data_IF_186520912388
#
_entry.id   IF_186520912388
#
_cell.length_a   1.000
_cell.length_b   1.000
_cell.length_c   1.000
_cell.angle_alpha   90.00
_cell.angle_beta   90.00
_cell.angle_gamma   90.00
#
_symmetry.space_group_name_H-M   'P 1'
#
loop_
_entity.id
_entity.type
_entity.pdbx_description
1 polymer ?
#
# COMPACT_ATOMS: atom_id res chain seq x y z
N UNK A 1 62.01 -1.91 23.68
CA UNK A 1 60.66 -1.50 22.14
C UNK A 1 60.23 -0.19 21.64
N UNK A 2 60.32 -0.48 20.44
CA UNK A 2 60.16 1.02 19.63
C UNK A 2 58.72 1.43 19.72
N UNK A 3 58.67 2.75 20.15
CA UNK A 3 57.49 3.46 20.06
C UNK A 3 56.00 3.33 19.41
N UNK A 4 56.55 2.99 17.83
CA UNK A 4 56.03 2.71 16.90
C UNK A 4 55.14 1.72 16.83
N UNK A 5 55.30 -0.13 17.59
CA UNK A 5 54.95 -0.83 17.53
C UNK A 5 53.62 -0.79 18.82
N UNK A 6 53.84 0.21 19.52
CA UNK A 6 52.69 -0.22 20.60
C UNK A 6 51.75 0.98 20.19
N UNK A 7 51.94 1.70 18.98
CA UNK A 7 50.96 2.69 18.27
C UNK A 7 50.32 2.02 17.00
N UNK A 8 50.79 1.09 16.69
CA UNK A 8 50.32 0.01 15.55
C UNK A 8 49.32 -0.81 16.02
N UNK A 9 49.80 -1.35 17.43
CA UNK A 9 49.20 -2.00 18.27
C UNK A 9 47.50 -1.42 18.82
N UNK A 10 48.05 0.00 19.19
CA UNK A 10 46.79 1.00 19.39
C UNK A 10 45.80 0.98 18.44
N UNK A 11 46.38 0.97 16.96
CA UNK A 11 45.10 1.26 16.21
C UNK A 11 44.31 0.01 15.42
N UNK A 12 45.22 -0.89 15.78
CA UNK A 12 44.33 -2.51 15.44
C UNK A 12 43.46 -2.53 16.56
N UNK A 13 43.64 -2.18 17.66
CA UNK A 13 43.05 -2.57 18.66
C UNK A 13 41.54 -1.54 18.67
N UNK A 14 41.84 -0.63 18.34
CA UNK A 14 40.60 0.32 18.14
C UNK A 14 40.30 0.57 17.14
N UNK A 15 40.46 -0.23 15.39
CA UNK A 15 39.62 -0.94 14.22
C UNK A 15 38.85 -2.00 14.96
N UNK A 16 39.25 -3.11 15.44
CA UNK A 16 38.99 -4.47 15.92
C UNK A 16 37.43 -4.11 16.55
N UNK A 17 37.81 -3.19 17.75
CA UNK A 17 36.44 -2.58 18.52
C UNK A 17 35.44 -1.78 17.86
N UNK A 18 36.02 -0.95 16.18
CA UNK A 18 35.00 -0.18 15.87
C UNK A 18 33.94 -1.31 14.75
N UNK A 19 34.78 -2.31 14.66
CA UNK A 19 34.18 -3.54 13.28
C UNK A 19 32.97 -4.20 14.11
N UNK A 20 33.47 -4.57 15.19
CA UNK A 20 32.75 -5.41 16.01
C UNK A 20 31.43 -4.59 16.73
N UNK A 21 32.03 -3.32 16.83
CA UNK A 21 30.56 -2.33 17.10
C UNK A 21 29.51 -1.93 16.00
N UNK A 22 29.88 -2.15 15.18
CA UNK A 22 29.34 -1.80 13.59
C UNK A 22 29.13 -2.93 12.89
N UNK A 23 28.96 -4.48 13.33
CA UNK A 23 28.72 -5.41 13.28
C UNK A 23 27.41 -5.92 14.18
N UNK A 24 27.40 -5.63 15.33
CA UNK A 24 26.82 -5.38 16.10
C UNK A 24 25.46 -4.38 15.93
N UNK A 25 25.54 -3.58 15.26
CA UNK A 25 24.81 -2.29 15.24
C UNK A 25 23.90 -3.06 14.10
N UNK A 26 24.61 -3.60 13.36
CA UNK A 26 23.99 -3.94 11.49
C UNK A 26 23.30 -5.39 11.85
N UNK A 27 23.33 -5.96 12.30
CA UNK A 27 23.11 -7.57 13.27
C UNK A 27 21.13 -6.81 13.83
N UNK A 28 21.61 -5.80 14.96
CA UNK A 28 20.31 -5.55 15.31
C UNK A 28 19.07 -4.68 14.74
N UNK A 29 19.62 -3.61 13.64
CA UNK A 29 19.15 -3.19 12.49
C UNK A 29 18.28 -3.93 11.82
N UNK A 30 18.60 -5.21 11.33
CA UNK A 30 18.59 -6.14 10.64
C UNK A 30 17.34 -7.11 11.07
N UNK A 31 17.20 -7.40 11.98
CA UNK A 31 16.13 -7.88 13.11
C UNK A 31 15.29 -7.09 13.20
N UNK A 32 15.56 -5.88 13.63
CA UNK A 32 14.15 -4.71 14.21
C UNK A 32 13.30 -4.64 12.94
N UNK A 33 14.38 -4.37 11.97
CA UNK A 33 13.43 -3.99 10.24
C UNK A 33 13.01 -5.44 9.60
N UNK A 34 13.13 -6.88 10.14
CA UNK A 34 12.19 -7.52 10.31
C UNK A 34 10.58 -7.80 10.69
N UNK A 35 11.41 -7.54 11.83
CA UNK A 35 10.17 -7.51 13.15
C UNK A 35 9.25 -6.45 12.76
N UNK A 36 9.51 -5.47 12.17
CA UNK A 36 8.59 -3.82 11.76
C UNK A 36 8.16 -4.70 10.80
N UNK A 37 8.75 -5.39 9.61
CA UNK A 37 7.98 -6.18 8.45
C UNK A 37 6.81 -6.92 8.89
N UNK A 38 7.19 -7.84 9.71
CA UNK A 38 6.22 -8.75 10.27
C UNK A 38 5.16 -8.05 10.88
N UNK A 39 5.49 -7.21 11.61
CA UNK A 39 4.44 -6.34 12.62
C UNK A 39 3.29 -5.97 11.65
N UNK A 40 4.45 -5.02 10.84
CA UNK A 40 3.22 -4.49 9.52
C UNK A 40 2.07 -5.26 8.82
N UNK A 41 2.79 -6.85 8.25
CA UNK A 41 1.95 -7.46 7.20
C UNK A 41 1.02 -8.24 8.40
N UNK A 42 1.40 -7.98 9.54
CA UNK A 42 0.12 -8.77 10.64
C UNK A 42 -0.65 -7.75 11.05
N UNK A 43 -0.46 -6.55 10.56
CA UNK A 43 -1.63 -5.29 11.14
C UNK A 43 -2.12 -4.90 9.94
N UNK A 44 -1.95 -5.67 8.62
CA UNK A 44 -2.44 -5.28 7.17
C UNK A 44 -3.55 -6.65 6.72
N UNK A 45 -2.87 -7.78 7.91
CA UNK A 45 -3.69 -8.90 7.52
C UNK A 45 -5.01 -8.57 8.29
N UNK A 46 -4.43 -7.82 9.66
CA UNK A 46 -6.27 -8.19 10.71
C UNK A 46 -6.95 -6.60 10.35
N UNK A 47 -6.25 -5.98 9.84
CA UNK A 47 -7.16 -4.60 9.00
C UNK A 47 -8.01 -4.96 7.72
N UNK A 48 -7.40 -6.05 7.42
CA UNK A 48 -8.12 -6.80 6.21
C UNK A 48 -9.51 -7.24 6.16
N UNK A 49 -8.95 -8.64 7.07
CA UNK A 49 -10.30 -9.02 7.97
C UNK A 49 -11.47 -8.32 8.98
N UNK A 50 -10.44 -7.15 9.69
CA UNK A 50 -11.34 -6.22 10.22
C UNK A 50 -12.21 -5.41 8.97
N UNK A 51 -12.05 -5.05 7.77
CA UNK A 51 -12.59 -4.49 7.11
C UNK A 51 -13.75 -4.97 6.61
N UNK A 52 -13.78 -6.68 6.78
CA UNK A 52 -14.67 -7.51 5.83
C UNK A 52 -15.79 -7.73 6.93
N UNK A 53 -15.18 -7.90 8.47
CA UNK A 53 -16.04 -8.02 9.56
C UNK A 53 -16.94 -6.80 9.47
N UNK A 54 -16.04 -6.20 9.66
CA UNK A 54 -16.65 -4.38 9.99
C UNK A 54 -17.82 -3.54 9.19
N UNK A 55 -18.73 -2.94 9.00
CA UNK A 55 -19.57 -2.36 8.53
C UNK A 55 -20.93 -1.56 8.68
N UNK A 56 -21.49 -0.84 7.81
CA UNK A 56 -22.81 -0.22 8.37
C UNK A 56 -24.05 -1.37 8.30
N UNK A 57 -23.62 -2.71 7.49
CA UNK A 57 -24.79 -3.41 7.62
C UNK A 57 -24.96 -4.77 8.73
N UNK A 58 -25.85 -5.04 9.28
CA UNK A 58 -25.86 -6.20 10.63
C UNK A 58 -25.48 -7.78 9.54
N UNK A 59 -24.27 -7.47 9.13
CA UNK A 59 -23.82 -9.09 8.86
C UNK A 59 -23.22 -9.94 9.75
N UNK A 60 -24.09 -11.00 10.97
CA UNK A 60 -23.52 -10.84 11.86
C UNK A 60 -21.65 -11.57 11.43
N UNK A 61 -21.31 -10.76 12.74
CA UNK A 61 -20.06 -11.49 12.80
C UNK A 61 -19.57 -12.90 12.56
N UNK A 62 -20.65 -13.56 13.59
CA UNK A 62 -20.45 -15.27 13.39
C UNK A 62 -20.78 -15.43 12.08
N UNK A 63 -21.74 -15.05 11.18
CA UNK A 63 -21.90 -15.41 10.18
C UNK A 63 -20.56 -15.38 8.94
N UNK A 64 -19.88 -13.93 9.26
CA UNK A 64 -18.79 -14.03 8.30
C UNK A 64 -17.86 -15.18 9.19
N UNK A 65 -17.49 -14.94 10.24
CA UNK A 65 -16.44 -16.26 11.08
C UNK A 65 -16.77 -17.80 10.16
N UNK A 66 -17.86 -17.96 10.00
CA UNK A 66 -18.65 -19.56 9.52
C UNK A 66 -18.14 -19.62 8.39
N UNK A 67 -18.31 -18.62 7.25
CA UNK A 67 -17.56 -18.11 5.80
C UNK A 67 -16.74 -18.43 5.45
N UNK A 68 -15.48 -17.79 6.84
CA UNK A 68 -14.04 -17.90 6.88
C UNK A 68 -13.64 -19.59 6.66
N UNK A 69 -14.03 -20.23 7.41
CA UNK A 69 -13.91 -21.55 8.29
C UNK A 69 -14.36 -22.18 7.33
N UNK A 70 -15.09 -22.09 6.19
CA UNK A 70 -15.73 -23.00 4.99
C UNK A 70 -16.96 -23.34 5.36
N UNK A 71 -17.91 -23.17 6.71
CA UNK A 71 -19.03 -23.19 6.77
C UNK A 71 -19.87 -22.47 5.81
N UNK A 72 -20.17 -22.33 4.72
CA UNK A 72 -20.34 -20.79 3.78
C UNK A 72 -21.33 -21.44 3.55
N UNK A 73 -22.32 -22.68 3.26
CA UNK A 73 -23.70 -22.89 2.71
C UNK A 73 -24.76 -22.88 3.31
N UNK A 74 -24.57 -22.88 4.64
CA UNK A 74 -25.29 -22.79 5.64
C UNK A 74 -25.78 -21.65 6.40
N UNK A 75 -25.06 -21.11 6.82
CA UNK A 75 -25.26 -19.85 7.72
C UNK A 75 -25.09 -18.35 6.71
N UNK A 76 -24.95 -18.06 5.68
CA UNK A 76 -25.17 -16.50 5.21
C UNK A 76 -26.68 -16.90 4.41
N UNK A 77 -27.95 -15.31 4.80
CA UNK A 77 -28.72 -15.33 4.13
C UNK A 77 -28.51 -14.63 2.68
N UNK A 78 -29.06 -14.41 1.97
CA UNK A 78 -28.39 -14.22 0.59
C UNK A 78 -28.02 -12.42 0.67
N UNK A 79 -28.76 -11.85 1.48
CA UNK A 79 -28.51 -10.41 1.69
C UNK A 79 -27.23 -10.73 2.29
N UNK A 80 -26.38 -11.16 3.14
CA UNK A 80 -25.13 -11.13 4.15
C UNK A 80 -24.34 -11.05 2.72
N UNK A 81 -24.86 -12.87 1.88
CA UNK A 81 -23.31 -13.04 1.18
C UNK A 81 -23.63 -11.76 -0.04
N UNK A 82 -24.36 -11.44 -0.61
CA UNK A 82 -23.74 -10.09 -1.09
C UNK A 82 -23.22 -8.60 -0.58
N UNK A 83 -23.75 -8.91 0.48
CA UNK A 83 -22.62 -7.77 1.72
C UNK A 83 -21.46 -7.65 1.36
N UNK A 84 -21.12 -9.39 2.13
CA UNK A 84 -19.87 -9.42 1.96
C UNK A 84 -19.13 -9.56 1.00
N UNK A 85 -19.77 -10.37 -0.20
CA UNK A 85 -18.54 -11.11 -1.42
C UNK A 85 -18.68 -9.77 -2.38
N UNK A 86 -20.22 -9.14 -3.01
CA UNK A 86 -19.97 -8.21 -4.22
C UNK A 86 -19.88 -6.75 -3.59
N UNK A 87 -19.91 -6.46 -2.17
CA UNK A 87 -19.42 -5.14 -2.01
C UNK A 87 -17.70 -5.13 -0.91
N UNK A 88 -17.92 -5.79 0.36
CA UNK A 88 -16.84 -5.53 1.31
C UNK A 88 -15.98 -6.17 0.79
N UNK A 89 -16.39 -7.20 0.33
CA UNK A 89 -14.30 -8.43 -0.24
C UNK A 89 -13.95 -7.42 -1.45
N UNK A 90 -14.95 -6.63 -2.56
CA UNK A 90 -13.90 -5.79 -3.73
C UNK A 90 -13.60 -5.10 -2.81
N UNK A 91 -14.07 -3.97 -2.34
CA UNK A 91 -13.54 -3.08 -1.68
C UNK A 91 -12.04 -3.07 -0.25
N UNK A 92 -12.53 -4.19 0.00
CA UNK A 92 -10.88 -4.79 0.95
C UNK A 92 -9.96 -4.86 -0.11
N UNK A 93 -9.97 -5.38 -0.88
CA UNK A 93 -9.51 -5.96 -1.97
C UNK A 93 -8.57 -4.78 -2.65
N UNK A 94 -9.31 -3.63 -3.60
CA UNK A 94 -8.85 -2.57 -4.16
C UNK A 94 -7.77 -1.61 -2.77
N UNK A 95 -8.44 -1.43 -2.02
CA UNK A 95 -8.24 -1.30 -0.63
C UNK A 95 -6.15 -1.52 -0.16
N UNK A 96 -6.26 -2.57 -0.60
CA UNK A 96 -4.92 -3.30 -0.31
C UNK A 96 -3.89 -2.86 -1.39
N UNK A 97 -4.74 -3.14 -2.75
CA UNK A 97 -4.09 -3.00 -4.49
C UNK A 97 -3.56 -1.53 -4.15
N UNK A 98 -4.60 -0.64 -3.83
CA UNK A 98 -3.56 1.03 -3.73
C UNK A 98 -3.39 1.13 -2.57
N UNK A 99 -2.90 0.62 -1.41
CA UNK A 99 -2.23 0.59 -0.53
C UNK A 99 -0.73 0.45 -0.79
N UNK A 100 -0.71 -0.97 -1.70
CA UNK A 100 0.19 -1.71 -2.27
C UNK A 100 1.13 -0.71 -3.20
N UNK A 101 0.09 -0.79 -4.20
CA UNK A 101 0.38 0.66 -5.45
C UNK A 101 1.81 1.87 -4.51
N UNK A 102 0.80 2.36 -3.92
CA UNK A 102 1.32 3.58 -3.23
C UNK A 102 2.94 3.68 -2.86
N UNK A 103 2.46 2.20 -1.94
CA UNK A 103 3.95 2.21 -1.16
C UNK A 103 5.16 1.60 -1.83
N UNK A 104 4.55 0.63 -3.30
CA UNK A 104 5.83 0.72 -4.89
C UNK A 104 6.51 1.77 -4.80
N UNK A 105 5.51 2.63 -5.37
CA UNK A 105 5.86 3.82 -6.33
C UNK A 105 6.37 4.82 -4.97
N UNK A 106 6.55 5.02 -3.98
CA UNK A 106 6.50 5.44 -2.93
C UNK A 106 8.38 5.21 -2.54
N UNK A 107 8.88 4.14 -3.42
CA UNK A 107 10.16 3.26 -2.70
C UNK A 107 10.72 3.97 -3.99
N UNK A 108 10.35 3.83 -5.41
CA UNK A 108 10.32 3.99 -6.48
C UNK A 108 11.21 5.69 -6.65
N UNK A 109 10.48 6.54 -6.32
CA UNK A 109 10.52 8.01 -5.69
C UNK A 109 11.16 7.96 -5.37
N UNK A 110 11.39 7.47 -3.96
CA UNK A 110 12.83 7.88 -2.94
C UNK A 110 13.88 7.29 -3.58
N UNK A 111 14.00 6.43 -4.08
CA UNK A 111 15.28 5.53 -5.00
C UNK A 111 15.47 6.59 -5.84
N UNK A 112 14.64 6.98 -6.79
CA UNK A 112 14.69 7.80 -8.14
C UNK A 112 15.71 9.45 -7.44
N UNK A 113 14.73 10.18 -6.74
CA UNK A 113 15.25 11.62 -5.78
C UNK A 113 16.66 11.69 -4.74
N UNK A 114 16.34 10.44 -4.79
CA UNK A 114 18.26 10.03 -3.26
C UNK A 114 17.16 10.68 -2.18
N UNK A 115 16.01 10.80 -2.22
CA UNK A 115 15.39 11.57 -0.88
C UNK A 115 14.67 11.11 0.15
N UNK A 116 14.38 10.86 0.78
CA UNK A 116 13.47 10.05 1.94
C UNK A 116 12.18 10.16 1.70
N UNK A 117 11.76 11.68 1.69
CA UNK A 117 10.72 12.73 1.75
C UNK A 117 10.05 12.56 0.08
N UNK A 118 10.52 12.03 -0.60
CA UNK A 118 9.84 12.17 -2.23
C UNK A 118 8.51 11.20 -1.86
N UNK A 119 7.39 11.81 -2.51
CA UNK A 119 5.97 11.14 -1.94
C UNK A 119 5.71 11.51 -3.89
N UNK A 120 4.83 10.53 -4.17
CA UNK A 120 4.18 9.88 -5.36
C UNK A 120 2.67 11.26 -5.53
N UNK A 121 2.28 11.60 -4.27
CA UNK A 121 1.44 12.78 -4.12
C UNK A 121 1.86 13.72 -4.69
N UNK A 122 3.28 14.63 -4.53
CA UNK A 122 3.38 15.65 -4.83
C UNK A 122 3.85 15.83 -6.78
N UNK A 123 4.22 14.78 -7.30
CA UNK A 123 3.95 14.80 -8.45
C UNK A 123 2.98 15.47 -9.00
N UNK A 124 1.45 15.29 -8.75
CA UNK A 124 0.45 15.72 -9.01
C UNK A 124 -0.44 14.94 -9.73
N UNK A 125 -0.23 13.70 -9.96
CA UNK A 125 -1.11 12.19 -9.97
C UNK A 125 -2.68 12.42 -9.48
N UNK A 126 -2.21 12.61 -7.97
CA UNK A 126 -3.83 12.34 -7.25
C UNK A 126 -4.50 13.76 -7.98
N UNK A 127 -4.74 14.78 -7.70
CA UNK A 127 -4.87 16.16 -8.66
C UNK A 127 -5.02 16.02 -9.94
N UNK A 128 -4.25 15.31 -10.85
CA UNK A 128 -4.36 15.08 -12.20
C UNK A 128 -5.58 13.66 -12.53
N UNK A 129 -6.36 12.94 -11.35
CA UNK A 129 -6.81 11.86 -11.80
C UNK A 129 -8.19 12.66 -11.49
N UNK A 130 -8.03 13.33 -9.97
CA UNK A 130 -9.51 14.23 -9.81
C UNK A 130 -9.81 15.22 -10.60
N UNK A 131 -8.86 15.45 -11.58
CA UNK A 131 -9.26 16.59 -12.58
C UNK A 131 -9.94 15.68 -13.87
N UNK A 132 -9.12 14.75 -14.12
CA UNK A 132 -9.95 13.63 -15.13
C UNK A 132 -11.24 13.26 -14.54
N UNK A 133 -11.42 12.95 -13.73
CA UNK A 133 -12.55 12.14 -13.41
C UNK A 133 -14.03 13.45 -13.43
N UNK A 134 -13.64 14.66 -13.27
CA UNK A 134 -14.19 15.63 -12.49
C UNK A 134 -14.68 16.71 -14.08
N UNK A 135 -13.78 16.33 -15.06
CA UNK A 135 -14.27 16.46 -16.28
C UNK A 135 -15.28 15.93 -17.22
N UNK A 136 -14.61 14.36 -16.81
CA UNK A 136 -15.61 13.60 -17.53
C UNK A 136 -16.95 13.13 -16.92
N UNK A 137 -17.41 14.00 -15.41
CA UNK A 137 -18.20 13.94 -14.32
C UNK A 137 -19.07 14.58 -15.28
N UNK A 138 -18.52 16.04 -15.96
CA UNK A 138 -18.90 17.75 -15.90
C UNK A 138 -19.57 17.36 -17.44
N UNK A 139 -18.00 17.06 -17.67
CA UNK A 139 -18.36 17.25 -20.01
C UNK A 139 -18.99 16.22 -20.45
N UNK A 140 -19.09 14.84 -19.94
CA UNK A 140 -19.19 13.54 -19.99
C UNK A 140 -20.47 13.11 -20.73
N UNK A 141 -21.77 13.87 -20.33
CA UNK A 141 -22.73 13.52 -21.02
C UNK A 141 -22.86 14.60 -22.35
N UNK A 142 -22.03 15.60 -22.47
CA UNK A 142 -22.42 16.89 -23.85
C UNK A 142 -21.10 15.81 -24.70
N UNK A 143 -19.93 15.82 -23.92
CA UNK A 143 -18.89 16.05 -25.10
C UNK A 143 -18.23 14.47 -25.10
N UNK A 144 -18.55 13.62 -24.39
CA UNK A 144 -17.62 12.10 -24.21
C UNK A 144 -19.01 10.99 -24.22
N UNK A 145 -19.81 11.24 -24.36
CA UNK A 145 -20.99 10.61 -24.58
C UNK A 145 -20.81 9.32 -25.46
N UNK A 146 -19.71 9.03 -26.46
CA UNK A 146 -19.56 7.92 -27.04
C UNK A 146 -18.32 7.38 -26.22
N UNK A 147 -17.77 7.92 -25.21
CA UNK A 147 -16.76 7.13 -24.53
C UNK A 147 -17.35 6.57 -23.19
N UNK A 148 -18.69 7.05 -22.99
CA UNK A 148 -19.51 6.49 -21.97
C UNK A 148 -19.92 5.41 -22.61
N UNK A 149 -20.50 5.51 -23.39
CA UNK A 149 -21.14 4.22 -24.75
C UNK A 149 -19.88 2.95 -24.37
N UNK A 150 -18.86 3.19 -25.23
CA UNK A 150 -17.75 2.12 -24.74
C UNK A 150 -17.48 1.81 -23.65
N UNK A 151 -16.99 2.36 -22.58
CA UNK A 151 -16.28 2.26 -21.06
C UNK A 151 -17.37 1.68 -20.02
N UNK A 152 -18.72 2.71 -20.16
CA UNK A 152 -19.54 1.80 -19.45
C UNK A 152 -19.10 2.76 -17.89
N UNK A 153 -19.38 1.27 -17.11
CA UNK A 153 -18.93 1.88 -15.57
C UNK A 153 -17.72 2.10 -15.26
N UNK A 154 -16.66 1.28 -16.23
CA UNK A 154 -15.39 1.87 -16.49
C UNK A 154 -14.84 3.10 -16.91
N UNK A 155 -15.74 3.87 -17.51
CA UNK A 155 -15.47 5.04 -17.86
C UNK A 155 -14.69 6.04 -17.09
N UNK A 156 -15.05 6.56 -15.74
CA UNK A 156 -14.76 7.16 -14.67
C UNK A 156 -13.12 6.70 -14.29
N UNK A 157 -12.72 5.66 -13.91
CA UNK A 157 -11.86 4.79 -13.50
C UNK A 157 -10.78 5.25 -15.11
N UNK A 158 -11.15 4.96 -15.79
CA UNK A 158 -10.58 5.59 -16.94
C UNK A 158 -10.18 6.85 -17.32
N UNK A 159 -10.45 7.69 -17.08
CA UNK A 159 -10.50 9.19 -17.14
C UNK A 159 -10.01 9.37 -16.15
N UNK A 160 -10.13 9.20 -14.78
CA UNK A 160 -9.07 9.47 -13.50
C UNK A 160 -7.20 8.85 -13.78
N UNK A 161 -7.32 7.59 -14.69
CA UNK A 161 -6.22 7.11 -15.01
C UNK A 161 -5.54 7.83 -16.24
N UNK A 162 -6.02 8.36 -17.04
CA UNK A 162 -5.49 9.28 -18.00
C UNK A 162 -5.54 10.74 -17.30
N UNK A 163 -6.28 11.07 -17.05
CA UNK A 163 -5.84 12.48 -16.05
C UNK A 163 -4.70 12.30 -14.85
N UNK A 164 -4.36 11.07 -14.35
CA UNK A 164 -3.42 11.08 -13.76
C UNK A 164 -2.16 11.07 -14.58
N UNK A 165 -1.78 10.32 -15.55
CA UNK A 165 -0.71 9.77 -15.95
C UNK A 165 -0.41 11.33 -17.21
N UNK A 166 -1.44 11.72 -17.36
CA UNK A 166 -1.27 13.37 -18.56
C UNK A 166 -0.27 14.36 -17.37
N UNK A 167 -1.08 14.84 -15.97
CA UNK A 167 -0.50 15.43 -15.16
C UNK A 167 1.11 14.84 -15.12
N UNK A 168 1.29 13.37 -14.87
CA UNK A 168 2.83 13.00 -14.26
C UNK A 168 3.65 12.98 -15.81
N UNK A 169 3.42 13.52 -16.68
CA UNK A 169 4.59 13.81 -17.93
C UNK A 169 4.31 14.99 -18.17
N UNK A 170 3.39 16.04 -17.66
CA UNK A 170 4.16 17.17 -17.53
C UNK A 170 5.07 17.48 -16.69
#
# INVERSE_FOLDING_TARGET
MPRSEALDRGMRLTGLAADIRNEWRAGNRSRLARLLVVALAVIAIATFVGSIMTGAADASLANVWRWLIGEADQALSIRDRIIILDIRLPRAVLGMLVGASLAVSGVVMQGLFRNPLADPGLVGVSSGASLGAVLLIVLGTATFGPLFALFGFYALPVAAFFGGLVTTLL
#
